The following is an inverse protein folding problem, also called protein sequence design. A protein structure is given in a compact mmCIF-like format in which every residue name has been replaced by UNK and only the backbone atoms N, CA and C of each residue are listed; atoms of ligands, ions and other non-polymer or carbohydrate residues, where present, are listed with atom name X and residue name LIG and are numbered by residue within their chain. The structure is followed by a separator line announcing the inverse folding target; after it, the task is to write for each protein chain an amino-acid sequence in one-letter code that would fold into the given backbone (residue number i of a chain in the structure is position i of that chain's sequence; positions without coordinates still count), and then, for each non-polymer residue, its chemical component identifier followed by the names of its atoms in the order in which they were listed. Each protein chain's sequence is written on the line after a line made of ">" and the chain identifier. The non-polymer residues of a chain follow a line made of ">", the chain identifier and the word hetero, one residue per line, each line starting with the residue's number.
data_IF_735491837696
#
_entry.id   IF_735491837696
#
_cell.length_a   1.000
_cell.length_b   1.000
_cell.length_c   1.000
_cell.angle_alpha   90.00
_cell.angle_beta   90.00
_cell.angle_gamma   90.00
#
_symmetry.space_group_name_H-M   'P 1'
#
loop_
_entity.id
_entity.type
_entity.pdbx_description
1 polymer ?
#
# COMPACT_ATOMS: atom_id res chain seq x y z
N UNK A 1 28.59 -13.67 -27.32
CA UNK A 1 28.99 -13.69 -25.82
C UNK A 1 29.12 -12.86 -24.64
N UNK A 2 29.20 -11.74 -25.25
CA UNK A 2 29.49 -10.62 -24.60
C UNK A 2 28.28 -10.32 -23.93
N UNK A 3 27.22 -10.06 -24.53
CA UNK A 3 25.80 -9.33 -24.61
C UNK A 3 25.44 -9.62 -23.39
N UNK A 4 25.40 -11.29 -22.64
CA UNK A 4 24.55 -11.54 -21.32
C UNK A 4 25.78 -10.98 -20.43
N UNK A 5 26.76 -10.88 -20.60
CA UNK A 5 27.67 -10.34 -19.16
C UNK A 5 27.50 -8.35 -19.15
N UNK A 6 27.06 -8.16 -20.44
CA UNK A 6 26.30 -6.53 -20.17
C UNK A 6 25.22 -6.64 -20.06
N UNK A 7 23.89 -7.67 -20.01
CA UNK A 7 22.95 -7.38 -19.45
C UNK A 7 22.70 -7.59 -17.96
N UNK A 8 23.89 -8.44 -17.68
CA UNK A 8 23.93 -8.82 -15.73
C UNK A 8 24.78 -7.91 -15.18
N UNK A 9 25.68 -7.02 -15.72
CA UNK A 9 26.56 -5.74 -15.29
C UNK A 9 25.31 -4.54 -15.38
N UNK A 10 24.10 -4.09 -16.18
CA UNK A 10 23.63 -3.33 -16.23
C UNK A 10 22.08 -3.21 -14.92
N UNK A 11 21.70 -4.53 -14.89
CA UNK A 11 20.87 -4.85 -14.23
C UNK A 11 21.66 -5.18 -12.76
N UNK A 12 23.00 -5.00 -12.20
CA UNK A 12 23.74 -4.75 -10.79
C UNK A 12 23.30 -3.44 -10.53
N UNK A 13 22.92 -2.15 -11.54
CA UNK A 13 22.92 -0.96 -10.91
C UNK A 13 22.14 -0.24 -10.68
N UNK A 14 20.82 -1.35 -11.53
CA UNK A 14 19.68 -0.93 -11.05
C UNK A 14 18.99 -1.62 -9.55
N UNK A 15 19.47 -2.35 -9.17
CA UNK A 15 19.59 -2.58 -7.71
C UNK A 15 20.52 -2.22 -7.35
N UNK A 16 19.59 -1.00 -6.51
CA UNK A 16 19.68 -0.26 -5.03
C UNK A 16 19.28 -1.01 -4.24
N UNK A 17 19.95 -1.76 -3.71
CA UNK A 17 19.51 -3.46 -2.85
C UNK A 17 18.68 -2.48 -1.59
N UNK A 18 17.77 -3.44 -0.88
CA UNK A 18 16.79 -2.86 -0.07
C UNK A 18 17.83 -3.34 0.76
N UNK A 19 18.75 -2.22 1.72
CA UNK A 19 19.45 -2.28 2.98
C UNK A 19 18.78 -3.03 3.88
N UNK A 20 18.87 -4.13 4.86
CA UNK A 20 18.15 -3.81 5.89
C UNK A 20 17.62 -3.56 6.97
N UNK A 21 18.31 -1.81 6.76
CA UNK A 21 17.44 -0.09 7.87
C UNK A 21 16.38 0.01 6.70
N UNK A 22 16.64 -0.23 5.32
CA UNK A 22 14.95 0.38 4.43
C UNK A 22 14.08 -0.78 4.81
N UNK A 23 14.43 -2.08 4.44
CA UNK A 23 13.80 -3.64 5.24
C UNK A 23 12.84 -2.70 6.31
N UNK A 24 13.28 -2.54 7.47
CA UNK A 24 12.76 -2.27 8.82
C UNK A 24 11.78 -0.77 8.51
N UNK A 25 12.11 0.11 7.64
CA UNK A 25 11.73 1.20 7.37
C UNK A 25 10.33 0.93 6.72
N UNK A 26 10.15 -0.20 5.71
CA UNK A 26 9.22 0.04 4.61
C UNK A 26 8.29 -1.33 5.86
N UNK A 27 8.35 -2.31 6.65
CA UNK A 27 7.70 -2.83 7.76
C UNK A 27 6.53 -1.66 8.50
N UNK A 28 7.27 -0.93 9.04
CA UNK A 28 6.99 0.13 10.27
C UNK A 28 6.34 1.21 9.35
N UNK A 29 6.51 1.41 7.85
CA UNK A 29 5.49 2.44 7.38
C UNK A 29 4.59 1.60 6.71
N UNK A 30 4.65 0.28 6.78
CA UNK A 30 2.99 -0.86 7.10
C UNK A 30 2.21 -0.66 8.10
N UNK A 31 2.54 -0.59 8.93
CA UNK A 31 2.17 -0.41 9.90
C UNK A 31 1.17 0.73 10.92
N UNK A 32 1.79 1.93 10.14
CA UNK A 32 1.47 3.35 10.58
C UNK A 32 0.33 3.11 9.55
N UNK A 33 0.85 2.82 8.26
CA UNK A 33 -0.85 2.70 7.37
C UNK A 33 -1.96 2.26 7.59
N UNK A 34 -1.46 0.77 7.82
CA UNK A 34 -2.77 0.00 8.58
C UNK A 34 -3.13 0.97 9.85
N UNK A 35 -2.70 1.23 10.70
CA UNK A 35 -2.97 2.27 11.34
C UNK A 35 -4.42 3.35 10.95
N UNK A 36 -3.64 3.98 10.25
CA UNK A 36 -4.59 4.98 9.34
C UNK A 36 -5.78 4.29 8.56
N UNK A 37 -5.25 3.35 8.46
CA UNK A 37 -6.68 2.38 7.65
C UNK A 37 -7.44 2.21 8.97
N UNK A 38 -7.32 1.84 9.65
CA UNK A 38 -8.29 1.07 11.13
C UNK A 38 -9.18 2.52 11.43
N UNK A 39 -8.48 3.43 11.96
CA UNK A 39 -9.03 4.77 12.42
C UNK A 39 -10.23 5.24 11.29
N UNK A 40 -10.34 5.83 10.11
CA UNK A 40 -11.71 5.31 9.49
C UNK A 40 -12.50 4.92 9.62
N UNK A 41 -12.11 3.35 9.30
CA UNK A 41 -12.89 2.24 9.88
C UNK A 41 -13.85 2.47 11.03
N UNK A 42 -13.07 2.76 12.00
CA UNK A 42 -13.98 2.85 13.31
C UNK A 42 -15.08 4.01 13.19
N UNK A 43 -14.29 5.07 12.49
CA UNK A 43 -15.81 6.47 12.42
C UNK A 43 -16.61 6.20 11.52
N UNK A 44 -16.86 5.33 10.55
CA UNK A 44 -17.49 5.00 9.49
C UNK A 44 -18.76 4.02 10.15
N UNK A 45 -18.12 3.02 11.34
CA UNK A 45 -19.23 2.43 12.29
C UNK A 45 -19.95 3.05 13.08
N UNK A 46 -19.92 4.08 13.41
CA UNK A 46 -19.78 5.22 14.63
C UNK A 46 -20.96 6.35 14.48
N UNK A 47 -20.77 6.68 13.21
CA UNK A 47 -20.99 7.78 12.66
C UNK A 47 -22.06 7.91 11.45
N UNK A 48 -23.13 8.55 11.66
CA UNK A 48 -23.96 8.64 9.89
C UNK A 48 -24.40 10.04 9.25
N UNK A 49 -23.26 10.56 9.68
CA UNK A 49 -22.44 12.27 9.17
C UNK A 49 -21.92 12.09 7.78
N UNK A 50 -23.21 12.59 6.68
CA UNK A 50 -22.12 12.04 5.68
C UNK A 50 -21.10 13.04 5.21
N UNK A 51 -20.84 14.43 6.14
CA UNK A 51 -19.88 15.16 5.53
C UNK A 51 -18.30 14.55 6.38
N UNK A 52 -18.28 13.65 7.58
CA UNK A 52 -17.82 12.96 8.22
C UNK A 52 -17.17 11.39 7.43
N UNK A 53 -18.53 10.95 6.49
CA UNK A 53 -18.06 9.49 5.88
C UNK A 53 -17.78 10.48 4.24
N UNK A 54 -17.67 11.42 3.81
CA UNK A 54 -17.07 11.78 2.56
C UNK A 54 -15.42 12.36 3.09
N UNK A 55 -15.37 12.45 4.50
CA UNK A 55 -13.64 13.33 4.71
C UNK A 55 -13.08 12.28 5.13
N UNK A 56 -13.92 10.70 5.78
CA UNK A 56 -12.91 9.73 5.31
C UNK A 56 -12.98 8.92 4.27
N UNK A 57 -13.57 9.72 3.04
CA UNK A 57 -13.12 8.49 1.85
C UNK A 57 -12.02 8.93 1.08
N UNK A 58 -11.84 10.42 1.62
CA UNK A 58 -10.85 11.29 1.11
C UNK A 58 -9.22 10.88 1.52
N UNK A 59 -9.34 10.85 2.91
CA UNK A 59 -8.38 10.30 3.73
C UNK A 59 -7.97 8.91 3.82
N UNK A 60 -8.96 8.12 2.96
CA UNK A 60 -8.96 6.87 2.67
C UNK A 60 -8.22 6.80 1.14
N UNK A 61 -8.58 7.52 0.79
CA UNK A 61 -8.00 7.40 -1.19
C UNK A 61 -6.68 7.63 -0.72
N UNK A 62 -6.57 8.50 0.00
CA UNK A 62 -4.48 8.87 -0.09
C UNK A 62 -3.99 7.81 0.86
N UNK A 63 -4.60 7.20 1.68
CA UNK A 63 -3.89 6.29 2.21
C UNK A 63 -3.71 5.27 1.25
N UNK A 64 -4.51 4.81 0.58
CA UNK A 64 -4.67 3.50 -0.88
C UNK A 64 -3.17 4.02 -1.38
N UNK A 65 -3.14 5.46 -1.90
CA UNK A 65 -2.31 5.68 -3.11
C UNK A 65 -0.98 5.22 -2.02
N UNK A 66 -0.52 5.39 -0.69
CA UNK A 66 0.53 5.31 -0.57
C UNK A 66 0.81 3.94 0.09
N UNK A 67 -0.42 2.89 0.15
CA UNK A 67 -0.27 1.52 0.02
C UNK A 67 0.07 1.24 -1.41
N UNK A 68 -0.46 1.82 -2.33
CA UNK A 68 0.08 1.85 -4.28
C UNK A 68 1.43 1.76 -4.26
N UNK A 69 2.50 2.90 -3.61
CA UNK A 69 3.71 3.20 -4.00
C UNK A 69 4.13 2.13 -2.74
N UNK A 70 4.47 1.55 -1.75
CA UNK A 70 4.59 0.66 -1.11
C UNK A 70 4.54 -0.57 -1.56
N UNK A 71 3.95 -1.07 -2.60
CA UNK A 71 3.34 -2.67 -3.37
C UNK A 71 4.01 -2.30 -4.47
N UNK A 72 4.28 -1.02 -5.15
CA UNK A 72 5.01 -0.66 -6.36
C UNK A 72 6.78 -0.84 -6.00
N UNK A 73 6.76 -0.02 -5.07
CA UNK A 73 8.46 -0.65 -4.95
C UNK A 73 8.62 -1.81 -3.79
N UNK A 74 7.75 -2.58 -3.15
CA UNK A 74 8.14 -3.66 -2.78
C UNK A 74 8.00 -4.66 -3.85
N UNK A 75 7.58 -4.61 -5.26
CA UNK A 75 7.34 -5.65 -6.00
C UNK A 75 8.36 -5.23 -6.91
N UNK A 76 9.01 -3.91 -7.13
CA UNK A 76 10.45 -3.74 -7.61
C UNK A 76 11.42 -4.67 -6.91
N UNK A 77 11.87 -4.68 -5.91
CA UNK A 77 12.75 -5.32 -4.75
C UNK A 77 12.01 -6.25 -4.47
N UNK A 78 11.11 -7.33 -5.26
CA UNK A 78 10.59 -8.39 -4.62
C UNK A 78 11.64 -9.40 -4.60
N UNK A 79 12.77 -9.61 -5.27
CA UNK A 79 13.97 -10.02 -5.25
C UNK A 79 14.81 -10.60 -4.09
N UNK A 80 14.95 -9.44 -3.15
CA UNK A 80 15.35 -8.75 -2.21
C UNK A 80 14.50 -8.94 -1.06
N UNK A 81 13.02 -8.47 -0.89
CA UNK A 81 12.06 -8.84 0.00
C UNK A 81 10.84 -9.88 0.14
N UNK A 82 11.41 -10.56 0.77
CA UNK A 82 10.79 -11.79 1.20
C UNK A 82 9.05 -11.67 1.01
N UNK A 83 8.96 -10.64 1.87
CA UNK A 83 7.78 -9.85 2.79
C UNK A 83 6.53 -8.98 1.52
N UNK A 84 7.21 -9.32 0.39
CA UNK A 84 6.58 -8.44 -0.55
C UNK A 84 4.87 -9.07 -1.45
N UNK A 85 4.76 -10.12 -0.76
CA UNK A 85 3.64 -10.58 -0.52
C UNK A 85 2.53 -9.70 0.14
N UNK A 86 2.68 -10.26 1.69
CA UNK A 86 2.43 -8.98 2.51
C UNK A 86 1.86 -7.59 2.27
N UNK A 87 2.72 -7.10 1.95
CA UNK A 87 2.02 -5.59 1.02
C UNK A 87 1.57 -5.58 -0.14
N UNK A 88 1.74 -6.48 -0.75
CA UNK A 88 0.68 -6.65 -2.14
C UNK A 88 -0.91 -7.05 -1.36
N UNK A 89 -0.94 -8.10 -0.57
CA UNK A 89 -2.34 -8.00 0.02
C UNK A 89 -3.14 -6.67 1.26
N UNK A 90 -1.82 -6.52 1.65
CA UNK A 90 -2.16 -5.18 2.32
C UNK A 90 -3.36 -4.04 1.42
N UNK A 91 -2.37 -3.71 0.15
CA UNK A 91 -3.09 -3.10 -0.81
C UNK A 91 -4.25 -3.75 -1.52
N UNK A 92 -4.17 -5.13 -1.75
CA UNK A 92 -5.52 -5.82 -1.77
C UNK A 92 -6.58 -5.52 -0.67
N UNK A 93 -6.79 -5.90 0.38
CA UNK A 93 -7.18 -5.44 1.66
C UNK A 93 -7.71 -4.15 1.15
N UNK A 94 -7.00 -3.20 1.33
CA UNK A 94 -7.20 -2.01 1.46
C UNK A 94 -8.25 -1.46 0.22
N UNK A 95 -7.82 -1.86 -1.35
CA UNK A 95 -8.94 -1.73 -2.44
C UNK A 95 -10.04 -2.26 -2.18
N UNK A 96 -10.28 -3.55 -2.10
CA UNK A 96 -11.55 -3.99 -1.12
C UNK A 96 -12.12 -3.52 -0.49
N UNK A 97 -11.73 -2.92 0.58
CA UNK A 97 -12.61 -2.04 1.18
C UNK A 97 -13.10 -0.49 0.92
N UNK A 98 -12.29 -0.01 -0.09
CA UNK A 98 -12.65 1.38 -0.50
C UNK A 98 -13.97 1.19 -1.42
N UNK A 99 -14.25 -0.34 -2.36
CA UNK A 99 -15.33 -0.59 -2.73
C UNK A 99 -16.29 -0.75 -2.07
N UNK A 100 -16.37 -1.94 -0.95
CA UNK A 100 -17.52 -1.80 0.44
C UNK A 100 -17.97 -0.56 0.78
N UNK A 101 -16.74 0.81 1.06
CA UNK A 101 -17.06 1.96 1.23
C UNK A 101 -18.19 2.69 0.24
N UNK A 102 -17.58 3.08 -0.86
CA UNK A 102 -18.67 3.11 -1.83
C UNK A 102 -19.66 2.41 -2.20
N UNK A 103 -19.90 1.58 -2.12
CA UNK A 103 -21.36 0.53 -1.93
C UNK A 103 -22.12 1.43 -0.95
N UNK A 104 -21.93 1.37 0.30
CA UNK A 104 -22.48 1.26 1.53
C UNK A 104 -23.15 3.13 1.29
N UNK A 105 -21.59 3.87 0.69
CA UNK A 105 -22.33 5.65 0.70
C UNK A 105 -23.48 5.18 -0.41
N UNK A 106 -22.99 4.70 -1.28
CA UNK A 106 -24.50 4.40 -2.41
C UNK A 106 -25.66 4.32 -1.95
N UNK A 107 -25.49 3.14 -1.09
CA UNK A 107 -26.69 2.64 -0.11
C UNK A 107 -27.83 3.91 0.26
N UNK A 108 -26.92 4.93 0.72
CA UNK A 108 -27.43 6.20 1.99
C UNK A 108 -27.77 7.66 1.12
N UNK A 109 -27.05 7.58 0.37
CA UNK A 109 -27.08 8.35 -0.84
C UNK A 109 -28.89 8.22 -1.79
#
# INVERSE_FOLDING_TARGET
>A
MNDKKEFMSENKNVGILASKKTKRYLLSYMIVLAVIFVLPLFMLLFSRDLTLLGANLLFFELNMFLFLVLMVYTYITRSENKNWKIYTYSFILSLSYLIITFIVFSLFM
#
